data_IF_716468839979
#
_entry.id   IF_716468839979
#
_cell.length_a   1.000
_cell.length_b   1.000
_cell.length_c   1.000
_cell.angle_alpha   90.00
_cell.angle_beta   90.00
_cell.angle_gamma   90.00
#
_symmetry.space_group_name_H-M   'P 1'
#
loop_
_entity.id
_entity.type
_entity.pdbx_description
1 polymer ?
#
# COMPACT_ATOMS: atom_id res chain seq x y z
N UNK A 1 -33.59 20.41 -38.27
CA UNK A 1 -33.33 19.17 -37.82
C UNK A 1 -31.46 19.11 -37.81
N UNK A 2 -31.06 19.43 -36.46
CA UNK A 2 -29.38 19.50 -36.20
C UNK A 2 -29.03 17.73 -35.84
N UNK A 3 -28.00 17.26 -36.76
CA UNK A 3 -27.81 16.19 -36.11
C UNK A 3 -26.45 16.50 -35.46
N UNK A 4 -25.90 16.13 -34.24
CA UNK A 4 -25.00 15.94 -33.46
C UNK A 4 -24.70 14.36 -33.55
N UNK A 5 -22.45 14.58 -34.07
CA UNK A 5 -21.89 13.04 -34.02
C UNK A 5 -22.21 12.55 -32.58
N UNK A 6 -22.49 11.27 -32.52
CA UNK A 6 -22.27 10.23 -31.10
C UNK A 6 -20.64 9.97 -31.26
N UNK A 7 -20.26 10.51 -30.07
CA UNK A 7 -19.06 9.61 -29.36
C UNK A 7 -18.87 8.34 -30.00
N UNK A 8 -17.63 7.81 -30.55
CA UNK A 8 -17.50 6.59 -31.07
C UNK A 8 -16.53 6.07 -29.58
N UNK A 9 -16.66 5.16 -29.19
CA UNK A 9 -16.81 4.36 -28.10
C UNK A 9 -15.14 3.76 -28.47
N UNK A 10 -14.36 4.12 -28.38
CA UNK A 10 -12.67 3.50 -28.29
C UNK A 10 -12.90 2.20 -28.15
N UNK A 11 -12.66 1.10 -29.47
CA UNK A 11 -12.89 -0.29 -29.05
C UNK A 11 -11.57 -0.54 -27.92
N UNK A 12 -11.75 -0.83 -26.59
CA UNK A 12 -10.89 -1.62 -26.44
C UNK A 12 -9.65 -2.41 -27.12
N UNK A 13 -8.34 -3.05 -26.70
CA UNK A 13 -7.23 -3.74 -27.09
C UNK A 13 -8.16 -4.67 -27.77
N UNK A 14 -7.28 -5.32 -28.93
CA UNK A 14 -7.71 -6.36 -29.27
C UNK A 14 -7.40 -8.08 -28.80
N UNK A 15 -8.49 -8.67 -28.49
CA UNK A 15 -7.95 -9.90 -27.52
C UNK A 15 -6.73 -10.59 -28.40
N UNK A 16 -6.05 -10.89 -27.06
CA UNK A 16 -5.15 -11.42 -27.75
C UNK A 16 -3.39 -10.46 -27.39
N UNK A 17 -3.77 -9.16 -27.61
CA UNK A 17 -2.57 -8.06 -26.87
C UNK A 17 -1.91 -8.64 -25.78
N UNK A 18 -1.28 -9.23 -26.02
CA UNK A 18 0.18 -8.92 -24.43
C UNK A 18 0.49 -8.29 -24.09
N UNK A 19 0.40 -7.07 -24.60
CA UNK A 19 1.34 -5.85 -24.38
C UNK A 19 1.13 -5.58 -22.51
N UNK A 20 -0.52 -5.89 -22.49
CA UNK A 20 -0.54 -5.42 -21.15
C UNK A 20 -0.21 -6.51 -19.65
N UNK A 21 0.18 -7.98 -20.38
CA UNK A 21 1.18 -8.72 -19.97
C UNK A 21 2.46 -8.52 -19.73
N UNK A 22 2.94 -8.14 -21.03
CA UNK A 22 4.54 -7.36 -21.15
C UNK A 22 4.49 -5.71 -20.73
N UNK A 23 3.99 -5.34 -20.81
CA UNK A 23 4.33 -3.91 -20.10
C UNK A 23 3.10 -3.51 -18.49
N UNK A 24 2.53 -3.99 -18.10
CA UNK A 24 1.20 -3.58 -17.09
C UNK A 24 0.61 -4.74 -16.43
N UNK A 25 1.41 -5.90 -15.95
CA UNK A 25 0.89 -6.63 -14.55
C UNK A 25 1.47 -5.48 -13.10
N UNK A 26 1.10 -4.35 -13.28
CA UNK A 26 1.62 -4.33 -11.71
C UNK A 26 1.05 -5.12 -10.34
N UNK A 27 2.28 -5.69 -9.97
CA UNK A 27 2.12 -6.93 -9.13
C UNK A 27 0.97 -6.45 -8.46
N UNK A 28 0.18 -7.52 -8.03
CA UNK A 28 -0.70 -8.12 -7.11
C UNK A 28 0.59 -8.55 -5.96
N UNK A 29 0.17 -7.50 -4.53
CA UNK A 29 0.77 -8.18 -3.69
C UNK A 29 0.17 -7.23 -2.40
N UNK A 30 -1.10 -7.82 -1.45
CA UNK A 30 -1.40 -7.04 -0.72
C UNK A 30 -0.48 -6.08 0.10
N UNK A 31 0.35 -5.66 0.13
CA UNK A 31 1.09 -4.18 0.40
C UNK A 31 1.67 -4.09 -0.86
N UNK A 32 1.77 -2.86 -1.24
CA UNK A 32 2.61 -2.36 -1.97
C UNK A 32 3.15 -1.63 -1.32
N UNK A 33 4.59 -2.32 -1.30
CA UNK A 33 5.80 -1.35 -0.34
C UNK A 33 6.04 -0.63 -1.69
N UNK A 34 5.61 0.12 -2.42
CA UNK A 34 5.98 0.94 -3.35
C UNK A 34 6.76 2.06 -2.62
N UNK A 35 7.49 1.36 -2.34
CA UNK A 35 8.83 1.71 -1.87
C UNK A 35 10.04 1.50 -3.05
N UNK A 36 10.11 2.86 -3.76
CA UNK A 36 11.17 3.05 -5.40
C UNK A 36 12.33 2.70 -4.49
N UNK A 37 13.40 1.97 -5.33
CA UNK A 37 14.93 2.00 -4.77
C UNK A 37 15.38 3.28 -3.83
N UNK A 38 14.72 4.26 -4.41
CA UNK A 38 15.04 5.78 -3.46
C UNK A 38 14.27 6.03 -2.02
N UNK A 39 12.88 5.35 -2.22
CA UNK A 39 12.31 5.40 -0.67
C UNK A 39 12.94 4.27 -0.34
N UNK A 40 13.36 3.44 -0.51
CA UNK A 40 13.35 2.16 0.23
C UNK A 40 14.74 2.83 1.06
N UNK A 41 16.25 3.29 0.37
CA UNK A 41 17.05 4.05 0.71
C UNK A 41 16.97 5.00 1.73
N UNK A 42 15.76 5.91 1.40
CA UNK A 42 15.38 7.02 2.56
C UNK A 42 14.79 6.61 3.79
N UNK A 43 14.00 5.19 3.57
CA UNK A 43 13.89 4.50 4.86
C UNK A 43 14.84 3.96 6.01
N UNK A 44 15.92 3.66 5.29
CA UNK A 44 16.82 3.04 5.71
C UNK A 44 18.01 4.07 6.57
N UNK A 45 18.06 5.51 5.77
CA UNK A 45 18.53 6.33 6.20
C UNK A 45 17.75 7.12 7.65
N UNK A 46 16.68 6.76 7.25
CA UNK A 46 15.81 7.57 8.22
C UNK A 46 15.81 6.68 9.69
N UNK A 47 15.86 5.07 9.39
CA UNK A 47 16.27 4.63 10.50
C UNK A 47 17.35 4.57 11.00
N UNK A 48 18.85 4.66 10.52
CA UNK A 48 19.99 5.35 10.84
C UNK A 48 19.61 6.56 11.71
N UNK A 49 18.97 7.17 11.28
CA UNK A 49 18.90 8.56 11.92
C UNK A 49 18.20 8.05 13.03
N UNK A 50 17.45 7.81 13.37
CA UNK A 50 16.80 7.28 14.94
C UNK A 50 17.22 6.81 15.80
N UNK A 51 18.26 5.18 14.90
CA UNK A 51 19.16 5.09 15.66
C UNK A 51 20.36 6.06 16.55
N UNK A 52 20.70 6.74 15.63
CA UNK A 52 21.89 8.10 15.99
C UNK A 52 21.19 9.08 17.34
N UNK A 53 20.00 9.59 17.13
CA UNK A 53 19.36 9.82 18.25
C UNK A 53 18.80 9.26 19.21
N UNK A 54 18.65 7.93 19.10
CA UNK A 54 18.86 6.89 19.89
C UNK A 54 20.04 6.99 21.18
N UNK A 55 20.93 7.06 20.81
CA UNK A 55 22.46 6.89 20.71
C UNK A 55 22.85 8.04 21.67
N UNK A 56 22.18 9.28 21.00
CA UNK A 56 22.84 10.56 21.39
C UNK A 56 21.80 10.71 22.86
N UNK A 57 21.06 10.38 22.96
CA UNK A 57 19.98 10.52 23.91
C UNK A 57 20.51 9.48 25.07
N UNK A 58 21.10 8.31 25.23
CA UNK A 58 21.42 7.79 26.36
C UNK A 58 23.11 8.27 26.36
N UNK A 59 23.97 8.77 25.50
CA UNK A 59 24.76 9.33 25.84
C UNK A 59 24.99 10.56 26.79
N UNK A 60 24.10 11.60 25.97
CA UNK A 60 23.55 12.48 26.95
C UNK A 60 23.29 12.43 28.69
N UNK A 61 22.16 11.20 29.13
CA UNK A 61 22.31 10.72 30.03
C UNK A 61 23.02 10.33 30.46
N UNK A 62 24.07 9.50 30.48
CA UNK A 62 24.93 8.88 30.76
C UNK A 62 26.42 10.17 31.21
N UNK A 63 26.29 10.96 30.46
CA UNK A 63 27.21 12.64 30.60
C UNK A 63 26.10 13.34 32.00
N UNK A 64 25.32 13.45 32.04
CA UNK A 64 24.06 14.18 32.44
C UNK A 64 24.15 13.74 33.83
N UNK A 65 24.56 12.34 34.49
CA UNK A 65 24.74 11.75 35.65
C UNK A 65 26.35 12.33 36.02
N UNK A 66 26.95 12.47 35.30
CA UNK A 66 28.32 13.08 36.05
C UNK A 66 28.26 14.50 35.98
N UNK A 67 27.03 15.05 35.96
CA UNK A 67 27.09 16.53 36.55
C UNK A 67 26.74 16.86 37.63
N UNK A 68 27.74 18.49 37.72
CA UNK A 68 27.74 18.51 39.32
C UNK A 68 26.83 19.62 40.09
N UNK A 69 26.57 20.27 39.14
CA UNK A 69 25.49 21.77 39.20
C UNK A 69 24.30 21.43 39.06
N UNK A 70 23.25 22.12 39.35
CA UNK A 70 22.20 22.08 39.10
C UNK A 70 21.81 22.38 37.44
N UNK A 71 22.29 23.47 37.30
CA UNK A 71 22.18 24.49 35.67
C UNK A 71 22.81 23.19 34.74
N UNK A 72 24.27 22.44 34.99
CA UNK A 72 24.49 21.58 34.20
C UNK A 72 23.26 20.25 34.03
N UNK A 73 22.68 19.91 35.17
CA UNK A 73 21.54 18.96 34.71
C UNK A 73 20.28 19.80 34.40
N UNK A 74 19.78 20.57 34.30
CA UNK A 74 18.61 21.48 33.38
C UNK A 74 19.14 21.45 32.17
N UNK A 75 20.18 21.66 31.90
CA UNK A 75 20.72 21.76 30.16
C UNK A 75 20.58 19.98 29.32
N UNK A 76 20.95 19.56 30.45
CA UNK A 76 20.85 17.69 30.21
C UNK A 76 19.75 17.57 29.19
N UNK A 77 19.08 17.71 30.96
CA UNK A 77 17.53 17.40 30.68
C UNK A 77 16.94 17.91 29.44
N UNK A 78 16.88 19.56 29.30
CA UNK A 78 16.43 20.01 28.17
C UNK A 78 16.62 19.31 27.16
N UNK A 79 17.93 19.56 26.86
CA UNK A 79 18.65 18.40 25.64
C UNK A 79 18.18 17.25 25.18
N UNK A 80 17.74 15.93 26.42
CA UNK A 80 17.28 14.91 25.97
C UNK A 80 15.75 15.22 25.98
N UNK A 81 14.84 16.27 26.37
CA UNK A 81 13.64 16.69 25.80
C UNK A 81 13.51 17.03 24.31
N UNK A 82 14.38 17.81 24.49
CA UNK A 82 13.86 18.41 22.37
C UNK A 82 14.38 17.12 21.73
N UNK A 83 15.76 16.27 22.19
CA UNK A 83 15.75 15.34 21.63
C UNK A 83 14.85 13.72 21.18
N UNK A 84 14.02 13.88 22.27
CA UNK A 84 12.80 12.66 22.52
C UNK A 84 11.81 13.30 21.37
N UNK A 85 11.59 14.72 22.03
CA UNK A 85 10.82 15.22 20.77
C UNK A 85 11.09 14.66 19.42
N UNK A 86 12.17 15.44 18.59
CA UNK A 86 12.56 14.79 17.57
C UNK A 86 12.59 13.18 17.48
N UNK A 87 12.62 12.39 18.19
CA UNK A 87 12.70 11.24 17.82
C UNK A 87 11.11 10.56 17.98
N UNK A 88 10.24 11.28 18.73
CA UNK A 88 9.17 10.75 18.52
C UNK A 88 8.60 11.42 17.24
N UNK A 89 9.08 12.34 16.57
CA UNK A 89 8.55 12.90 15.69
C UNK A 89 9.28 11.76 14.34
N UNK A 90 10.02 11.33 14.27
CA UNK A 90 10.73 10.68 13.72
C UNK A 90 10.21 8.98 13.04
N UNK A 91 9.70 8.98 14.00
CA UNK A 91 8.93 7.67 14.64
C UNK A 91 7.58 7.40 13.90
N UNK A 92 7.17 8.44 13.96
CA UNK A 92 5.99 9.11 13.66
C UNK A 92 5.95 9.20 12.11
N UNK A 93 7.23 9.69 11.73
CA UNK A 93 7.08 9.46 9.97
C UNK A 93 7.61 8.45 9.56
N UNK A 94 8.20 7.98 10.30
CA UNK A 94 8.83 6.02 9.62
C UNK A 94 7.27 5.44 9.33
N UNK A 95 6.34 5.64 10.32
CA UNK A 95 4.87 4.62 10.89
C UNK A 95 4.11 5.14 9.08
N UNK A 96 4.18 6.48 9.07
CA UNK A 96 3.27 7.00 8.08
C UNK A 96 4.01 6.10 6.75
N UNK A 97 5.27 6.18 6.41
CA UNK A 97 6.02 5.46 5.28
C UNK A 97 5.88 4.21 5.35
N UNK A 98 5.63 3.45 6.56
CA UNK A 98 5.07 1.77 6.40
C UNK A 98 3.55 1.70 5.82
N UNK A 99 2.28 2.75 5.90
CA UNK A 99 1.26 2.52 6.23
C UNK A 99 0.64 3.04 4.86
N UNK A 100 1.14 3.34 3.59
CA UNK A 100 0.65 3.59 2.10
C UNK A 100 -0.39 2.77 2.28
N UNK A 101 -1.82 2.73 2.54
CA UNK A 101 -2.81 2.05 2.02
C UNK A 101 -3.28 2.77 0.85
N UNK A 102 -2.87 1.37 -0.25
CA UNK A 102 -4.39 1.77 -1.06
C UNK A 102 -5.38 2.65 -1.16
N UNK A 103 -5.46 3.62 -1.72
CA UNK A 103 -7.24 4.22 -1.68
C UNK A 103 -8.42 2.86 -2.22
N UNK A 104 -8.97 3.76 -1.23
CA UNK A 104 -10.52 2.08 -1.12
C UNK A 104 -10.91 2.43 -2.67
N UNK A 105 -10.81 3.15 -3.54
CA UNK A 105 -11.27 3.22 -4.71
C UNK A 105 -10.81 1.89 -5.66
N UNK A 106 -9.34 1.85 -5.61
CA UNK A 106 -9.06 0.91 -6.03
C UNK A 106 -9.26 -0.61 -5.83
N UNK A 107 -10.20 -0.76 -4.92
CA UNK A 107 -10.72 -2.37 -3.94
C UNK A 107 -11.93 -2.33 -4.59
N UNK A 108 -12.79 -1.26 -4.93
CA UNK A 108 -14.19 -1.82 -5.78
C UNK A 108 -13.96 -1.52 -7.40
N UNK A 109 -12.74 -1.23 -7.78
CA UNK A 109 -12.31 -1.48 -9.35
C UNK A 109 -11.78 -2.59 -9.50
N UNK A 110 -11.10 -3.55 -8.61
CA UNK A 110 -11.06 -5.01 -9.05
C UNK A 110 -12.05 -5.63 -8.88
N UNK A 111 -13.32 -5.39 -7.88
CA UNK A 111 -14.28 -6.04 -7.47
C UNK A 111 -15.19 -6.31 -9.21
N UNK A 112 -15.54 -4.81 -9.41
CA UNK A 112 -16.06 -4.50 -10.56
C UNK A 112 -15.42 -5.35 -12.21
N UNK A 113 -13.95 -5.28 -12.20
CA UNK A 113 -13.64 -6.14 -13.42
C UNK A 113 -13.39 -7.12 -13.25
N UNK A 114 -13.24 -8.47 -12.13
CA UNK A 114 -13.26 -9.39 -12.01
C UNK A 114 -14.88 -10.08 -12.12
N UNK A 115 -15.62 -9.50 -11.75
CA UNK A 115 -17.22 -9.55 -11.86
C UNK A 115 -17.63 -9.55 -13.52
N UNK A 116 -16.85 -8.43 -14.01
CA UNK A 116 -17.14 -8.43 -15.71
C UNK A 116 -16.75 -9.51 -16.61
N UNK A 117 -15.76 -9.64 -15.65
CA UNK A 117 -14.59 -11.32 -16.35
C UNK A 117 -15.43 -12.33 -16.27
N UNK A 118 -16.11 -12.55 -15.35
CA UNK A 118 -16.55 -13.93 -15.02
C UNK A 118 -18.09 -13.77 -15.36
N UNK A 119 -18.84 -12.82 -16.16
CA UNK A 119 -20.00 -12.40 -16.57
C UNK A 119 -19.55 -12.81 -17.91
N UNK A 120 -18.62 -12.02 -18.63
CA UNK A 120 -17.78 -12.19 -19.72
C UNK A 120 -17.66 -13.69 -20.30
N UNK A 121 -17.64 -14.42 -19.37
CA UNK A 121 -17.38 -15.70 -19.82
C UNK A 121 -18.49 -16.49 -19.62
N UNK A 122 -19.20 -16.35 -18.41
CA UNK A 122 -20.69 -16.96 -18.51
C UNK A 122 -21.30 -16.81 -19.58
N UNK A 123 -21.48 -15.53 -20.05
CA UNK A 123 -22.54 -15.30 -21.61
C UNK A 123 -21.85 -15.88 -22.37
N UNK A 124 -20.24 -16.12 -22.72
CA UNK A 124 -19.61 -16.79 -23.77
C UNK A 124 -20.53 -18.66 -23.95
N UNK A 125 -20.20 -18.81 -22.31
CA UNK A 125 -20.34 -20.28 -22.41
C UNK A 125 -21.47 -20.49 -22.29
N UNK A 126 -22.17 -19.71 -21.88
CA UNK A 126 -24.27 -19.70 -21.85
C UNK A 126 -24.50 -19.95 -23.27
N UNK A 127 -23.59 -19.42 -24.53
CA UNK A 127 -24.05 -19.94 -26.39
C UNK A 127 -23.51 -21.12 -26.15
N UNK A 128 -22.53 -22.52 -25.78
CA UNK A 128 -21.94 -23.07 -25.83
C UNK A 128 -22.71 -24.52 -24.89
N UNK A 129 -22.87 -24.08 -23.85
CA UNK A 129 -23.25 -25.28 -22.90
C UNK A 129 -25.04 -24.52 -21.98
N UNK A 130 -25.90 -25.63 -22.49
CA UNK A 130 -26.88 -25.11 -21.71
C UNK A 130 -26.61 -25.53 -20.08
N UNK A 131 -26.72 -24.48 -19.62
CA UNK A 131 -25.82 -24.09 -18.13
C UNK A 131 -27.19 -24.90 -17.11
N UNK A 132 -28.79 -24.87 -17.61
CA UNK A 132 -29.49 -25.36 -16.50
C UNK A 132 -29.50 -26.91 -16.41
N UNK A 133 -28.08 -27.87 -17.06
CA UNK A 133 -28.22 -29.27 -16.28
C UNK A 133 -26.77 -28.63 -15.39
N UNK A 134 -26.33 -28.23 -15.03
CA UNK A 134 -24.78 -28.24 -13.86
C UNK A 134 -25.14 -27.61 -12.51
N UNK A 135 -26.35 -27.14 -12.18
CA UNK A 135 -26.63 -26.58 -11.15
C UNK A 135 -27.67 -27.47 -10.41
N UNK A 136 -27.76 -28.72 -11.10
CA UNK A 136 -29.05 -30.21 -10.38
C UNK A 136 -27.87 -31.07 -9.60
N UNK A 137 -27.03 -31.32 -9.12
CA UNK A 137 -25.65 -31.85 -8.55
C UNK A 137 -25.30 -31.38 -7.43
N UNK A 138 -25.96 -30.84 -6.47
CA UNK A 138 -25.53 -30.93 -4.99
C UNK A 138 -27.19 -30.97 -4.53
N UNK A 139 -27.59 -32.34 -4.52
CA UNK A 139 -28.02 -32.70 -3.12
C UNK A 139 -27.59 -34.20 -2.64
N UNK A 140 -26.75 -34.27 -1.72
CA UNK A 140 -26.43 -35.60 -0.99
C UNK A 140 -26.71 -35.05 1.02
N UNK A 141 -27.65 -36.01 1.34
CA UNK A 141 -28.11 -36.36 2.55
C UNK A 141 -29.00 -35.64 2.68
N UNK A 142 -30.00 -36.51 3.05
CA UNK A 142 -31.33 -36.88 3.62
C UNK A 142 -31.26 -38.23 4.27
N UNK A 143 -31.19 -38.69 5.04
CA UNK A 143 -31.44 -39.99 5.71
C UNK A 143 -32.26 -39.59 7.44
#
# INVERSE_FOLDING_TARGET
MTDQPTPSKKRGAQPGNLNAVKHGLYIEGRTIRNTTPIERAQLTDLIDIINHLKHYINTTYEEGLKNKTIDQFNETLRSISIASTGLYRLINLHNQFQNTTLPADFVVTKKTTIMNLVNHYKNKTSGVIDLDDVDNDQDPLKS
#
